data_IF_988868344727
#
_entry.id   IF_988868344727
#
_cell.length_a   1.000
_cell.length_b   1.000
_cell.length_c   1.000
_cell.angle_alpha   90.00
_cell.angle_beta   90.00
_cell.angle_gamma   90.00
#
_symmetry.space_group_name_H-M   'P 1'
#
loop_
_entity.id
_entity.type
_entity.pdbx_description
1 polymer ?
#
# COMPACT_ATOMS: atom_id res chain seq x y z
N UNK A 1 7.60 -4.81 20.52
CA UNK A 1 7.88 -4.25 20.25
C UNK A 1 6.67 -3.14 20.79
N UNK A 2 7.27 -2.25 21.04
CA UNK A 2 6.19 -1.02 21.39
C UNK A 2 5.48 -1.06 19.86
N UNK A 3 4.13 0.26 19.46
CA UNK A 3 3.44 0.74 18.83
C UNK A 3 4.27 1.81 18.18
N UNK A 4 5.05 2.88 18.92
CA UNK A 4 5.93 3.75 18.26
C UNK A 4 7.22 3.12 17.74
N UNK A 5 7.65 2.05 18.27
CA UNK A 5 8.73 1.46 17.49
C UNK A 5 8.21 1.04 15.89
N UNK A 6 7.03 0.60 15.72
CA UNK A 6 6.58 0.43 14.26
C UNK A 6 6.63 1.24 13.73
N UNK A 7 5.53 2.51 14.28
CA UNK A 7 5.73 3.77 13.58
C UNK A 7 6.97 4.65 13.31
N UNK A 8 8.03 4.39 14.14
CA UNK A 8 9.18 5.03 13.48
C UNK A 8 10.06 4.38 12.89
N UNK A 9 9.32 3.19 12.72
CA UNK A 9 10.27 1.76 11.61
C UNK A 9 9.79 2.25 10.21
N UNK A 10 8.16 3.06 10.42
CA UNK A 10 7.45 2.92 8.78
C UNK A 10 7.83 4.25 8.04
N UNK A 11 8.65 4.89 8.72
CA UNK A 11 8.85 6.66 8.12
C UNK A 11 10.38 6.36 8.22
N UNK A 12 11.06 6.71 6.71
CA UNK A 12 12.43 7.03 6.73
C UNK A 12 13.04 8.61 6.09
N UNK A 13 12.02 9.65 6.19
CA UNK A 13 11.70 10.75 6.30
C UNK A 13 11.50 11.25 7.97
N UNK A 14 11.84 11.21 8.79
CA UNK A 14 12.00 12.01 10.33
C UNK A 14 11.61 12.89 10.22
N UNK A 15 11.61 14.13 9.27
CA UNK A 15 10.65 15.68 9.57
C UNK A 15 9.36 14.98 9.05
N UNK A 16 9.14 13.98 8.49
CA UNK A 16 7.48 13.97 8.13
C UNK A 16 6.71 13.26 8.98
N UNK A 17 7.51 12.91 10.40
CA UNK A 17 6.94 12.04 11.22
C UNK A 17 7.13 12.24 12.73
N UNK A 18 6.23 13.58 13.10
CA UNK A 18 6.46 14.74 14.68
C UNK A 18 5.85 13.68 15.76
N UNK A 19 5.76 13.85 16.70
CA UNK A 19 5.47 13.52 18.17
C UNK A 19 4.08 13.74 17.92
N UNK A 20 3.52 15.31 17.66
CA UNK A 20 2.52 15.34 17.49
C UNK A 20 1.56 14.15 16.60
N UNK A 21 1.79 13.95 15.44
CA UNK A 21 1.18 12.85 14.86
C UNK A 21 1.10 11.43 14.94
N UNK A 22 2.43 11.02 15.90
CA UNK A 22 3.00 10.01 16.50
C UNK A 22 1.50 9.53 17.66
N UNK A 23 1.44 10.83 18.57
CA UNK A 23 0.63 10.53 19.71
C UNK A 23 -1.27 10.67 18.98
N UNK A 24 -1.77 11.29 17.63
CA UNK A 24 -3.05 11.17 17.27
C UNK A 24 -2.95 9.36 17.04
N UNK A 25 -1.85 9.11 15.99
CA UNK A 25 -2.57 7.58 15.69
C UNK A 25 -2.45 6.41 16.40
N UNK A 26 -1.72 6.95 18.13
CA UNK A 26 -1.54 6.47 19.26
C UNK A 26 -2.86 6.35 19.86
N UNK A 27 -3.15 7.84 20.01
CA UNK A 27 -4.70 7.89 20.63
C UNK A 27 -5.73 6.72 19.99
N UNK A 28 -5.43 6.76 18.32
CA UNK A 28 -6.67 6.04 18.04
C UNK A 28 -6.37 4.58 18.41
N UNK A 29 -5.08 3.98 18.62
CA UNK A 29 -4.82 2.30 19.16
C UNK A 29 -5.58 2.22 20.80
N UNK A 30 -5.85 3.51 21.57
CA UNK A 30 -6.32 3.43 23.32
C UNK A 30 -7.94 3.55 23.12
N UNK A 31 -8.56 3.37 21.98
CA UNK A 31 -10.31 3.00 22.11
C UNK A 31 -10.22 1.64 22.07
N UNK A 32 -11.49 1.24 21.93
CA UNK A 32 -11.76 0.13 22.25
C UNK A 32 -11.57 -0.85 20.81
N UNK A 33 -10.88 -1.59 20.92
CA UNK A 33 -10.68 -2.55 20.01
C UNK A 33 -9.16 -1.89 19.22
N UNK A 34 -9.21 -0.69 19.35
CA UNK A 34 -7.88 0.13 18.15
C UNK A 34 -6.47 -0.62 18.30
N UNK A 35 -6.09 -1.29 19.31
CA UNK A 35 -4.73 -2.23 19.32
C UNK A 35 -5.01 -3.42 18.63
N UNK A 36 -6.48 -4.23 18.62
CA UNK A 36 -6.47 -5.05 17.78
C UNK A 36 -6.46 -5.09 16.27
N UNK A 37 -6.65 -3.79 15.93
CA UNK A 37 -6.92 -3.35 14.71
C UNK A 37 -5.73 -3.46 14.12
N UNK A 38 -4.94 -2.41 14.88
CA UNK A 38 -3.24 -1.89 14.80
C UNK A 38 -2.73 -3.03 14.76
N UNK A 39 -2.91 -4.22 15.56
CA UNK A 39 -2.37 -5.69 15.58
C UNK A 39 -2.23 -6.56 14.25
N UNK A 40 -3.67 -6.33 14.17
CA UNK A 40 -4.12 -6.80 12.53
C UNK A 40 -3.39 -6.90 11.64
N UNK A 41 -2.86 -5.39 11.06
CA UNK A 41 -2.13 -4.72 10.10
C UNK A 41 -0.78 -5.68 10.14
N UNK A 42 -0.44 -6.22 11.20
CA UNK A 42 1.13 -7.09 11.51
C UNK A 42 0.92 -8.07 11.62
N UNK A 43 -0.28 -8.73 11.92
CA UNK A 43 -0.59 -10.25 12.06
C UNK A 43 -1.68 -10.99 11.86
N UNK A 44 -2.47 -10.17 10.90
CA UNK A 44 -3.74 -11.41 10.74
C UNK A 44 -3.13 -12.09 10.01
N UNK A 45 -4.31 -13.49 10.64
CA UNK A 45 -4.03 -14.56 9.73
C UNK A 45 -4.34 -14.67 8.16
N UNK A 46 -3.62 -15.05 7.18
CA UNK A 46 -4.33 -15.34 5.91
C UNK A 46 -5.83 -15.81 6.25
N UNK A 47 -6.67 -15.21 5.42
CA UNK A 47 -8.18 -15.00 5.21
C UNK A 47 -8.62 -16.34 5.83
N UNK A 48 -9.45 -16.47 7.36
CA UNK A 48 -9.96 -17.87 7.05
C UNK A 48 -11.22 -17.99 7.67
N UNK A 49 -12.31 -18.65 6.57
CA UNK A 49 -13.70 -18.32 7.40
C UNK A 49 -13.99 -19.84 7.14
N UNK A 50 -14.79 -20.43 8.56
CA UNK A 50 -15.28 -21.09 8.73
C UNK A 50 -16.50 -21.97 7.59
N UNK A 51 -16.04 -23.14 7.66
CA UNK A 51 -17.20 -24.20 6.55
C UNK A 51 -16.86 -23.73 4.98
N UNK A 52 -16.05 -23.13 4.81
CA UNK A 52 -15.69 -22.91 3.30
C UNK A 52 -14.34 -23.80 3.45
N UNK A 53 -14.26 -24.88 2.20
CA UNK A 53 -12.90 -26.11 2.28
C UNK A 53 -12.15 -25.13 0.66
N UNK A 54 -12.79 -24.42 -0.19
CA UNK A 54 -12.40 -24.47 -1.18
C UNK A 54 -11.42 -22.87 -0.85
N UNK A 55 -10.31 -22.65 -1.58
CA UNK A 55 -8.71 -21.75 -1.40
C UNK A 55 -10.06 -20.55 -1.98
N UNK A 56 -9.86 -19.81 -0.83
CA UNK A 56 -10.21 -18.56 -1.09
C UNK A 56 -9.35 -17.57 -2.01
N UNK A 57 -10.20 -16.41 -2.81
CA UNK A 57 -9.11 -15.99 -4.12
C UNK A 57 -7.34 -14.89 -2.37
N UNK A 58 -6.85 -15.43 -2.53
CA UNK A 58 -5.34 -14.76 -2.03
C UNK A 58 -5.77 -13.11 -2.56
N UNK A 59 -4.41 -12.36 -1.88
CA UNK A 59 -4.60 -10.94 -2.74
C UNK A 59 -3.48 -11.16 -4.33
N UNK A 60 -3.46 -11.90 -4.61
CA UNK A 60 -3.13 -12.23 -6.03
C UNK A 60 -3.84 -12.25 -7.07
N UNK A 61 -5.11 -13.09 -6.31
CA UNK A 61 -6.40 -13.70 -6.73
C UNK A 61 -7.01 -12.18 -6.96
N UNK A 62 -7.28 -11.46 -5.78
CA UNK A 62 -7.40 -9.95 -5.79
C UNK A 62 -7.23 -9.30 -6.91
N UNK A 63 -5.73 -9.15 -6.97
CA UNK A 63 -5.39 -8.11 -7.77
C UNK A 63 -5.11 -8.62 -9.39
N UNK A 64 -5.42 -10.15 -10.21
CA UNK A 64 -5.59 -10.18 -11.06
C UNK A 64 -7.49 -9.94 -11.88
N UNK A 65 -8.21 -9.90 -10.59
CA UNK A 65 -9.62 -9.29 -10.88
C UNK A 65 -9.87 -7.74 -10.80
N UNK A 66 -8.52 -6.94 -10.94
CA UNK A 66 -8.68 -5.61 -11.18
C UNK A 66 -8.95 -5.02 -12.51
N UNK A 67 -10.02 -4.33 -12.67
CA UNK A 67 -10.31 -4.06 -14.56
C UNK A 67 -9.62 -2.74 -14.39
N UNK A 68 -9.49 -2.08 -13.56
CA UNK A 68 -8.95 -0.66 -14.41
C UNK A 68 -7.17 -0.41 -14.61
N UNK A 69 -6.43 0.27 -14.61
CA UNK A 69 -5.39 0.17 -15.00
C UNK A 69 -4.76 0.88 -13.05
N UNK A 70 -3.18 0.35 -12.93
CA UNK A 70 -3.03 -0.20 -11.49
C UNK A 70 -1.42 1.12 -11.70
N UNK A 71 -1.87 2.39 -11.14
CA UNK A 71 -0.26 2.42 -10.20
C UNK A 71 0.41 2.39 -9.09
N UNK A 72 1.24 1.14 -8.79
CA UNK A 72 2.30 1.29 -7.69
C UNK A 72 3.01 2.09 -7.34
N UNK A 73 2.87 3.03 -6.13
CA UNK A 73 3.87 3.93 -5.80
C UNK A 73 4.16 3.67 -4.12
N UNK A 74 5.86 2.92 -3.87
CA UNK A 74 6.04 3.04 -3.05
C UNK A 74 7.45 3.70 -2.52
N UNK A 75 7.70 3.57 -1.42
CA UNK A 75 8.98 4.21 -1.00
C UNK A 75 9.99 3.34 -0.96
N UNK A 76 11.44 4.01 -1.36
CA UNK A 76 12.46 2.62 -1.71
C UNK A 76 12.79 2.33 -0.09
N UNK A 77 12.19 3.06 0.78
CA UNK A 77 13.15 2.51 1.83
C UNK A 77 12.12 1.82 2.83
N UNK A 78 11.00 1.66 2.54
CA UNK A 78 9.84 0.71 3.08
C UNK A 78 10.46 -0.46 3.45
N UNK A 79 10.66 -0.47 4.86
CA UNK A 79 10.94 -1.69 5.64
C UNK A 79 9.67 -2.60 5.71
N UNK A 80 8.63 -2.30 5.57
CA UNK A 80 7.72 -3.55 5.44
C UNK A 80 6.70 -4.05 4.00
N UNK A 81 7.29 -3.46 3.23
CA UNK A 81 6.65 -3.66 1.38
C UNK A 81 8.39 -3.78 0.66
N UNK A 82 9.18 -4.42 0.97
CA UNK A 82 10.31 -4.84 0.16
C UNK A 82 9.67 -4.91 -1.04
N UNK A 83 11.32 -5.09 -1.82
CA UNK A 83 10.68 -4.93 -3.38
C UNK A 83 10.52 -6.34 -4.11
N UNK A 84 10.93 -7.08 -3.00
CA UNK A 84 10.15 -8.40 -3.74
C UNK A 84 8.49 -8.43 -3.39
N UNK A 85 8.41 -7.98 -2.91
CA UNK A 85 6.20 -7.50 -2.80
C UNK A 85 5.86 -6.84 -4.09
N UNK A 86 5.98 -5.76 -4.00
CA UNK A 86 6.28 -5.01 -5.45
C UNK A 86 6.15 -6.19 -6.91
N UNK A 87 7.46 -6.76 -7.04
CA UNK A 87 7.83 -7.89 -8.00
C UNK A 87 6.24 -8.74 -7.81
N UNK A 88 5.93 -9.31 -6.84
CA UNK A 88 4.96 -10.38 -6.58
C UNK A 88 3.37 -9.72 -6.83
N UNK A 89 3.68 -8.66 -7.05
CA UNK A 89 1.95 -7.88 -7.21
C UNK A 89 2.13 -7.56 -8.46
N UNK A 90 3.34 -6.98 -9.52
CA UNK A 90 3.51 -7.16 -11.34
C UNK A 90 3.18 -8.03 -11.44
N UNK A 91 3.78 -9.32 -11.22
CA UNK A 91 3.51 -10.41 -11.86
C UNK A 91 2.24 -10.84 -11.40
N UNK A 92 1.24 -10.62 -10.50
CA UNK A 92 -0.42 -10.65 -10.72
C UNK A 92 -1.07 -9.99 -11.17
N UNK A 93 -0.32 -8.62 -11.47
CA UNK A 93 -1.24 -7.47 -12.63
C UNK A 93 -0.88 -7.49 -13.86
N UNK A 94 -0.13 -8.40 -14.17
CA UNK A 94 0.48 -9.18 -15.51
C UNK A 94 -0.47 -10.50 -16.19
N UNK A 95 -1.16 -10.39 -15.19
CA UNK A 95 -2.46 -11.91 -15.63
C UNK A 95 -3.74 -11.46 -15.35
N UNK A 96 -3.83 -9.89 -15.81
CA UNK A 96 -5.34 -9.40 -15.96
C UNK A 96 -5.39 -9.51 -17.55
N UNK A 97 -6.61 -8.99 -17.77
CA UNK A 97 -6.82 -8.95 -19.06
C UNK A 97 -6.23 -8.10 -19.63
N UNK A 98 -5.95 -8.44 -21.06
CA UNK A 98 -5.53 -7.53 -22.10
C UNK A 98 -5.77 -6.00 -22.21
N UNK A 99 -4.89 -5.39 -22.14
CA UNK A 99 -5.12 -3.64 -22.19
C UNK A 99 -5.30 -2.95 -20.99
N UNK A 100 -5.28 -3.75 -20.18
CA UNK A 100 -4.83 -2.91 -18.55
C UNK A 100 -2.95 -2.56 -18.62
N UNK A 101 -3.15 -1.66 -18.47
CA UNK A 101 -1.98 -0.89 -17.96
C UNK A 101 -2.03 -1.00 -16.50
N UNK A 102 -0.37 -1.36 -16.03
CA UNK A 102 0.16 -0.97 -14.70
C UNK A 102 1.61 -0.45 -15.00
N UNK A 103 1.86 0.23 -13.73
CA UNK A 103 3.20 1.14 -13.43
C UNK A 103 3.69 0.81 -12.41
N UNK A 104 4.74 0.82 -11.70
CA UNK A 104 6.03 0.49 -10.52
C UNK A 104 6.54 1.52 -10.30
N UNK A 105 6.74 2.53 -9.32
CA UNK A 105 7.37 3.55 -9.32
C UNK A 105 7.87 3.55 -7.71
N UNK A 106 9.59 4.09 -7.75
CA UNK A 106 9.61 3.59 -6.66
C UNK A 106 10.17 5.74 -6.04
N UNK A 107 9.71 5.89 -4.63
CA UNK A 107 10.24 7.16 -4.31
C UNK A 107 11.31 7.13 -3.42
N UNK A 108 12.31 7.94 -3.46
CA UNK A 108 13.84 8.06 -2.70
C UNK A 108 13.47 8.73 -1.40
N UNK A 109 14.03 8.51 -0.44
CA UNK A 109 13.60 9.18 0.54
C UNK A 109 12.39 9.15 1.58
N UNK A 110 11.58 7.56 1.13
CA UNK A 110 10.44 7.83 2.02
C UNK A 110 10.31 6.03 1.88
N UNK A 111 9.71 6.32 3.00
CA UNK A 111 9.35 4.77 3.93
C UNK A 111 8.00 3.98 3.37
N UNK A 112 7.35 3.37 4.08
CA UNK A 112 6.11 2.72 3.86
C UNK A 112 5.14 3.76 3.37
N UNK A 113 5.01 5.37 4.22
CA UNK A 113 3.76 6.56 3.89
C UNK A 113 4.60 6.82 2.93
N UNK A 114 4.69 7.30 1.56
CA UNK A 114 5.22 7.97 0.50
C UNK A 114 4.21 9.09 0.31
N UNK A 115 3.11 9.19 0.44
CA UNK A 115 2.40 9.87 0.47
C UNK A 115 2.24 11.17 1.47
N UNK A 116 2.61 10.83 2.56
CA UNK A 116 3.03 11.79 3.81
C UNK A 116 4.03 12.03 4.03
N UNK A 117 5.15 11.10 3.44
CA UNK A 117 6.79 11.62 3.54
C UNK A 117 7.12 12.62 2.46
N UNK A 118 6.70 12.24 1.14
CA UNK A 118 7.01 13.14 -0.05
C UNK A 118 5.61 13.56 -0.98
N UNK A 119 4.60 14.13 -0.10
CA UNK A 119 3.44 14.81 -1.32
C UNK A 119 3.53 15.01 -2.37
N UNK A 120 4.63 15.93 -2.89
CA UNK A 120 4.73 16.53 -3.91
C UNK A 120 4.87 15.71 -4.47
N UNK A 121 6.34 14.69 -4.34
CA UNK A 121 6.43 13.70 -5.47
C UNK A 121 5.16 12.82 -5.70
N UNK A 122 4.76 11.86 -4.73
CA UNK A 122 3.46 11.61 -4.63
C UNK A 122 2.15 12.58 -5.84
N UNK A 123 2.00 13.59 -5.31
CA UNK A 123 1.03 14.15 -6.34
C UNK A 123 0.97 14.13 -7.58
N UNK A 124 2.68 14.49 -8.16
CA UNK A 124 3.24 14.88 -9.25
C UNK A 124 3.19 13.43 -10.31
N UNK A 125 2.99 12.38 -9.46
CA UNK A 125 3.00 11.14 -10.21
C UNK A 125 1.65 11.00 -10.52
N UNK A 126 0.56 10.84 -9.74
CA UNK A 126 -0.97 10.48 -9.64
C UNK A 126 -1.73 11.96 -10.93
N UNK A 127 -1.07 13.07 -10.65
CA UNK A 127 -1.69 13.84 -11.77
C UNK A 127 -0.70 13.74 -13.14
N UNK A 128 0.00 13.25 -13.66
CA UNK A 128 0.52 12.13 -14.75
C UNK A 128 0.09 10.95 -14.66
N UNK A 129 -0.30 10.50 -14.05
CA UNK A 129 -0.74 9.30 -14.09
C UNK A 129 -2.29 9.57 -14.46
N UNK A 130 -3.64 9.98 -14.20
CA UNK A 130 -4.97 10.38 -14.28
C UNK A 130 -4.57 11.53 -15.33
N UNK A 131 -3.64 12.38 -15.67
CA UNK A 131 -3.64 12.97 -16.71
C UNK A 131 -3.18 12.03 -18.28
N UNK A 132 -2.80 11.24 -18.05
CA UNK A 132 -2.16 10.03 -19.39
C UNK A 132 -3.53 9.35 -20.19
N UNK A 133 -3.14 10.05 -21.28
CA UNK A 133 -4.50 9.33 -22.14
C UNK A 133 -4.87 7.87 -22.18
N UNK A 134 -4.27 6.89 -21.69
CA UNK A 134 -4.47 5.48 -20.90
C UNK A 134 -5.41 5.46 -20.55
N UNK A 135 -5.98 6.64 -19.18
CA UNK A 135 -6.76 6.18 -18.65
C UNK A 135 -8.60 6.68 -18.75
N UNK A 136 -7.85 7.28 -20.16
CA UNK A 136 -9.64 8.17 -20.94
C UNK A 136 -9.90 7.14 -22.68
N UNK A 137 -9.04 6.14 -22.73
CA UNK A 137 -9.58 6.11 -24.34
C UNK A 137 -9.94 4.44 -24.56
N UNK A 138 -11.05 4.00 -23.33
CA UNK A 138 -11.89 3.40 -23.34
C UNK A 138 -13.62 3.73 -23.48
N UNK A 139 -13.76 5.15 -23.56
CA UNK A 139 -15.26 5.57 -24.03
C UNK A 139 -15.28 6.46 -25.29
N UNK A 140 -15.21 5.97 -26.48
CA UNK A 140 -15.55 6.71 -27.36
C UNK A 140 -15.83 5.68 -28.40
#
# INVERSE_FOLDING_TARGET
>A
GTIEQYLKAAYSNTKAFNTELMNQIRGCTLGNGGHAAFASILWSPPLQVPGIQKRKPDFKDCLRAVNCDVMLVFGKDDPWCKPAFAKAMMEALDKRLPGKVHRYIEIENAGHCPNHEAPKAVASILDAWIGSPTARDQSS
#
